data_IF_398899164262
#
_entry.id   IF_398899164262
#
_cell.length_a   1.000
_cell.length_b   1.000
_cell.length_c   1.000
_cell.angle_alpha   90.00
_cell.angle_beta   90.00
_cell.angle_gamma   90.00
#
_symmetry.space_group_name_H-M   'P 1'
#
loop_
_entity.id
_entity.type
_entity.pdbx_description
1 polymer ?
#
# COMPACT_ATOMS: atom_id res chain seq x y z
N UNK A 1 0.03 5.88 44.43
CA UNK A 1 0.64 5.00 44.27
C UNK A 1 0.15 3.83 43.24
N UNK A 2 -1.52 3.77 43.34
CA UNK A 2 -1.99 2.89 41.72
C UNK A 2 -1.87 3.44 40.55
N UNK A 3 -2.40 4.91 40.82
CA UNK A 3 -2.53 5.70 39.71
C UNK A 3 -1.51 6.53 39.22
N UNK A 4 -0.30 6.62 40.11
CA UNK A 4 1.10 6.78 39.33
C UNK A 4 1.31 5.72 38.64
N UNK A 5 1.24 4.23 39.23
CA UNK A 5 1.52 3.17 38.62
C UNK A 5 0.86 2.94 37.16
N UNK A 6 -0.41 3.62 37.02
CA UNK A 6 -1.40 3.40 35.72
C UNK A 6 -1.11 4.54 34.92
N UNK A 7 -0.87 5.69 35.06
CA UNK A 7 -0.13 6.80 34.59
C UNK A 7 1.50 6.72 34.13
N UNK A 8 2.04 5.79 35.02
CA UNK A 8 3.47 5.15 34.09
C UNK A 8 3.20 4.45 33.16
N UNK A 9 2.57 3.32 33.16
CA UNK A 9 1.90 2.29 32.25
C UNK A 9 1.96 2.93 31.28
N UNK A 10 0.84 3.92 30.87
CA UNK A 10 0.21 4.79 29.88
C UNK A 10 1.16 5.30 28.91
N UNK A 11 2.23 6.20 29.73
CA UNK A 11 3.60 6.68 29.19
C UNK A 11 4.26 5.79 28.62
N UNK A 12 4.58 4.96 29.58
CA UNK A 12 5.78 3.86 28.67
C UNK A 12 5.09 3.12 27.33
N UNK A 13 3.19 2.90 27.45
CA UNK A 13 2.93 1.92 26.15
C UNK A 13 3.04 2.75 25.14
N UNK A 14 2.22 4.36 25.39
CA UNK A 14 2.46 5.01 24.22
C UNK A 14 3.83 5.18 23.59
N UNK A 15 5.14 5.56 24.04
CA UNK A 15 6.61 5.59 23.93
C UNK A 15 6.91 3.86 23.18
N UNK A 16 6.60 2.95 23.55
CA UNK A 16 6.75 1.54 22.76
C UNK A 16 5.58 1.75 21.59
N UNK A 17 4.48 2.23 21.55
CA UNK A 17 4.01 1.93 19.77
C UNK A 17 4.66 2.86 19.20
N UNK A 18 4.96 4.32 19.52
CA UNK A 18 5.95 5.39 18.63
C UNK A 18 7.36 4.61 18.50
N UNK A 19 7.79 3.71 19.11
CA UNK A 19 8.93 3.10 18.43
C UNK A 19 9.02 2.03 17.11
N UNK A 20 7.25 1.41 17.47
CA UNK A 20 7.31 0.57 16.45
C UNK A 20 7.17 1.40 15.29
N UNK A 21 6.38 2.57 14.99
CA UNK A 21 5.77 3.23 14.23
C UNK A 21 7.24 4.29 13.67
N UNK A 22 8.25 3.97 14.63
CA UNK A 22 9.53 5.03 14.37
C UNK A 22 10.45 4.06 13.45
N UNK A 23 9.62 2.46 13.32
CA UNK A 23 10.79 1.69 12.01
C UNK A 23 11.13 2.25 10.66
N UNK A 24 12.27 2.77 10.41
CA UNK A 24 12.53 2.89 8.96
C UNK A 24 11.31 2.48 7.91
N UNK A 25 12.01 1.12 7.93
CA UNK A 25 10.41 0.42 7.04
C UNK A 25 9.34 1.36 6.75
N UNK A 26 8.45 1.25 8.08
CA UNK A 26 7.01 2.41 7.81
C UNK A 26 7.60 3.56 7.85
N UNK A 27 8.13 4.23 8.01
CA UNK A 27 8.43 5.60 7.94
C UNK A 27 8.35 5.61 6.19
N UNK A 28 9.90 5.18 5.59
CA UNK A 28 9.73 5.09 4.25
C UNK A 28 8.97 4.43 3.17
N UNK A 29 8.59 3.55 3.86
CA UNK A 29 7.83 3.06 2.45
C UNK A 29 6.21 3.68 2.72
N UNK A 30 5.87 3.38 4.01
CA UNK A 30 4.10 3.59 4.13
C UNK A 30 3.88 5.23 5.02
N UNK A 31 4.96 5.75 5.60
CA UNK A 31 4.28 7.03 6.40
C UNK A 31 4.66 8.31 5.79
N UNK A 32 5.66 8.35 5.54
CA UNK A 32 5.91 9.67 4.86
C UNK A 32 5.21 9.81 3.18
N UNK A 33 5.69 8.50 2.21
CA UNK A 33 3.98 8.83 1.15
C UNK A 33 3.20 9.39 1.59
N UNK A 34 2.66 8.46 2.52
CA UNK A 34 0.88 8.77 3.10
C UNK A 34 1.05 10.23 3.58
N UNK A 35 1.65 10.97 4.36
CA UNK A 35 2.06 12.46 5.33
C UNK A 35 2.02 13.75 4.17
N UNK A 36 3.12 13.06 2.95
CA UNK A 36 2.98 13.99 2.43
C UNK A 36 1.50 14.00 0.73
N UNK A 37 1.00 13.14 1.00
CA UNK A 37 -0.27 12.79 -0.09
C UNK A 37 -1.24 13.71 0.96
N UNK A 38 -1.57 13.22 1.98
CA UNK A 38 -2.24 14.42 3.45
C UNK A 38 -2.24 15.81 3.39
N UNK A 39 -1.08 16.08 2.84
CA UNK A 39 -0.44 17.49 3.54
C UNK A 39 -0.48 17.79 4.86
N UNK A 40 0.17 16.43 5.92
CA UNK A 40 0.05 16.55 7.27
C UNK A 40 1.51 15.90 7.21
N UNK A 41 2.41 16.58 8.64
CA UNK A 41 3.80 16.22 9.17
C UNK A 41 3.55 14.93 9.22
N UNK A 42 4.49 13.98 9.48
CA UNK A 42 4.98 12.89 9.63
C UNK A 42 4.30 12.82 11.29
N UNK A 43 4.98 13.67 12.07
CA UNK A 43 4.62 13.05 13.54
C UNK A 43 3.08 13.42 13.88
N UNK A 44 2.81 14.23 13.23
CA UNK A 44 0.81 14.73 12.98
C UNK A 44 0.56 13.09 12.64
N UNK A 45 0.57 12.21 11.90
CA UNK A 45 0.62 11.66 11.40
C UNK A 45 0.26 10.17 12.41
N UNK A 46 1.73 10.11 13.03
CA UNK A 46 2.01 9.05 14.06
C UNK A 46 0.82 9.39 15.21
N UNK A 47 0.66 10.54 15.48
CA UNK A 47 0.02 11.04 16.77
C UNK A 47 -1.20 10.36 16.45
N UNK A 48 -1.83 10.69 15.63
CA UNK A 48 -3.51 10.19 15.39
C UNK A 48 -3.46 9.09 14.94
N UNK A 49 -2.36 8.40 14.49
CA UNK A 49 -2.41 6.90 14.12
C UNK A 49 -2.57 6.13 15.85
N UNK A 50 -1.57 6.83 16.49
CA UNK A 50 -1.23 6.19 17.98
C UNK A 50 -2.42 6.05 18.72
N UNK A 51 -3.32 7.30 18.71
CA UNK A 51 -4.72 7.44 19.47
C UNK A 51 -5.38 6.26 18.98
N UNK A 52 -5.69 5.63 17.78
CA UNK A 52 -6.39 4.84 17.40
C UNK A 52 -6.19 3.20 17.00
N UNK A 53 -4.80 3.06 16.99
CA UNK A 53 -4.21 1.60 17.19
C UNK A 53 -4.47 1.27 18.53
N UNK A 54 -4.52 -0.13 18.86
CA UNK A 54 -4.46 -0.84 19.92
C UNK A 54 -2.80 -1.19 19.69
N UNK A 55 -2.27 -1.69 21.20
CA UNK A 55 -0.71 -1.87 20.87
C UNK A 55 -0.95 -3.47 20.49
N UNK A 56 -1.83 -4.42 20.22
CA UNK A 56 -1.44 -5.56 19.25
C UNK A 56 -1.32 -5.42 17.69
N UNK A 57 -2.51 -4.24 17.10
CA UNK A 57 -2.18 -3.92 15.99
C UNK A 57 -1.23 -3.48 15.54
N UNK A 58 0.10 -2.74 16.65
CA UNK A 58 0.95 -1.71 16.19
C UNK A 58 1.97 -2.81 15.47
N UNK A 59 1.82 -4.17 16.45
CA UNK A 59 3.34 -5.19 16.36
C UNK A 59 2.65 -5.81 14.83
N UNK A 60 1.65 -5.83 14.50
CA UNK A 60 1.40 -6.65 13.27
C UNK A 60 1.35 -5.50 11.97
N UNK A 61 1.94 -4.43 11.93
CA UNK A 61 1.55 -3.26 11.38
C UNK A 61 2.34 -3.45 9.84
N UNK A 62 4.11 -4.15 9.87
CA UNK A 62 4.68 -4.45 9.47
C UNK A 62 4.17 -5.23 8.26
N UNK A 63 3.52 -6.17 8.51
CA UNK A 63 3.33 -7.47 8.21
C UNK A 63 1.88 -6.83 7.04
N UNK A 64 0.87 -5.99 7.81
CA UNK A 64 0.09 -5.66 7.21
C UNK A 64 0.37 -4.12 5.83
N UNK A 65 1.23 -3.72 6.43
CA UNK A 65 1.75 -2.75 5.01
C UNK A 65 2.64 -3.42 4.09
N UNK A 66 3.01 -4.53 4.15
CA UNK A 66 3.56 -5.31 2.99
C UNK A 66 2.52 -5.55 2.61
N UNK A 67 1.61 -6.66 3.11
CA UNK A 67 0.17 -7.48 2.13
C UNK A 67 -0.35 -5.98 1.42
N UNK A 68 -0.84 -4.68 1.66
CA UNK A 68 -1.14 -3.42 1.32
C UNK A 68 -0.43 -2.52 -0.15
N UNK A 69 0.59 -3.25 0.25
CA UNK A 69 1.79 -2.31 -0.91
C UNK A 69 1.08 -3.32 -1.97
N UNK A 70 0.40 -4.70 -2.05
CA UNK A 70 0.47 -5.67 -3.10
C UNK A 70 -0.85 -4.69 -3.59
N UNK A 71 -1.60 -4.52 -2.85
CA UNK A 71 -3.50 -4.91 -2.99
C UNK A 71 -3.63 -3.32 -3.22
N UNK A 72 -3.33 -2.18 -2.91
CA UNK A 72 -2.99 -0.55 -3.50
C UNK A 72 -2.27 -0.15 -4.86
N UNK A 73 -1.14 -1.02 -4.87
CA UNK A 73 -0.73 -0.83 -6.41
C UNK A 73 -1.56 -1.35 -7.12
N UNK A 74 -2.11 -2.63 -7.29
CA UNK A 74 -3.19 -3.30 -7.86
C UNK A 74 -4.31 -2.30 -8.32
N UNK A 75 -5.13 -1.62 -7.50
CA UNK A 75 -6.26 -0.74 -7.65
C UNK A 75 -5.26 0.48 -8.76
N UNK A 76 -4.27 0.61 -8.28
CA UNK A 76 -3.21 1.97 -9.28
C UNK A 76 -3.37 1.50 -10.51
N UNK A 77 -2.78 0.26 -10.90
CA UNK A 77 -3.09 -0.12 -11.69
C UNK A 77 -4.14 -0.68 -12.91
N UNK A 78 -5.18 -1.01 -12.02
CA UNK A 78 -6.64 -1.14 -12.81
C UNK A 78 -7.07 0.36 -13.18
N UNK A 79 -6.88 1.60 -12.15
CA UNK A 79 -6.93 2.78 -12.92
C UNK A 79 -6.20 3.30 -14.03
N UNK A 80 -4.80 3.21 -13.79
CA UNK A 80 -4.17 3.92 -14.80
C UNK A 80 -3.98 2.79 -16.34
N UNK A 81 -4.27 1.87 -15.91
CA UNK A 81 -4.58 0.98 -17.55
C UNK A 81 -5.88 1.12 -17.88
N UNK A 82 -7.05 1.25 -17.20
CA UNK A 82 -8.12 1.64 -17.09
C UNK A 82 -8.88 -0.32 -17.16
N UNK A 83 -8.36 -1.13 -16.48
CA UNK A 83 -8.88 -2.45 -16.72
C UNK A 83 -10.27 -2.69 -16.44
N UNK A 84 -10.54 -1.79 -15.05
CA UNK A 84 -11.94 -1.95 -14.86
C UNK A 84 -13.22 -2.05 -15.71
N UNK A 85 -12.90 -1.16 -16.45
CA UNK A 85 -13.82 -0.27 -17.99
C UNK A 85 -13.63 -1.65 -18.76
N UNK A 86 -12.04 -2.36 -19.33
CA UNK A 86 -12.41 -2.87 -20.23
C UNK A 86 -12.71 -4.47 -20.32
N UNK A 87 -12.48 -4.82 -18.68
CA UNK A 87 -12.93 -6.21 -18.17
C UNK A 87 -14.15 -6.26 -18.34
N UNK A 88 -14.68 -5.57 -16.97
CA UNK A 88 -15.85 -5.52 -16.07
C UNK A 88 -16.54 -4.87 -16.59
N UNK A 89 -16.62 -3.94 -17.42
CA UNK A 89 -17.81 -2.83 -18.34
C UNK A 89 -17.69 -3.45 -19.35
N UNK A 90 -16.93 -3.06 -20.18
CA UNK A 90 -17.36 -3.34 -21.90
C UNK A 90 -16.89 -5.06 -22.48
N UNK A 91 -16.84 -5.84 -21.55
CA UNK A 91 -16.21 -7.10 -21.26
C UNK A 91 -15.22 -6.98 -22.94
N UNK A 92 -14.62 -6.34 -23.33
CA UNK A 92 -13.71 -6.27 -24.24
C UNK A 92 -11.97 -6.98 -23.80
N UNK A 93 -11.55 -7.34 -22.50
CA UNK A 93 -10.91 -8.17 -22.42
C UNK A 93 -11.35 -9.40 -21.50
N UNK A 94 -10.92 -10.57 -21.44
CA UNK A 94 -11.17 -11.73 -20.37
C UNK A 94 -10.47 -11.05 -18.78
N UNK A 95 -11.33 -11.35 -18.34
CA UNK A 95 -11.13 -11.12 -16.45
C UNK A 95 -10.10 -11.69 -16.42
N UNK A 96 -9.60 -12.81 -16.33
CA UNK A 96 -8.42 -13.47 -16.21
C UNK A 96 -7.29 -12.89 -16.91
N UNK A 97 -7.36 -12.33 -17.92
CA UNK A 97 -6.16 -11.99 -18.73
C UNK A 97 -6.15 -10.55 -18.20
N UNK A 98 -7.13 -9.47 -17.54
CA UNK A 98 -6.93 -7.89 -17.32
C UNK A 98 -5.98 -9.01 -15.42
N UNK A 99 -6.58 -9.52 -14.85
CA UNK A 99 -5.55 -9.80 -13.64
C UNK A 99 -3.98 -10.43 -13.84
N UNK A 100 -3.72 -11.43 -15.04
CA UNK A 100 -2.74 -11.48 -15.24
C UNK A 100 -1.82 -10.13 -15.78
N UNK A 101 -2.33 -9.36 -16.48
CA UNK A 101 -1.76 -7.76 -16.66
C UNK A 101 -1.73 -7.24 -15.17
N UNK A 102 -2.68 -7.04 -15.14
CA UNK A 102 -1.94 -6.19 -13.05
C UNK A 102 -1.52 -6.80 -12.31
N UNK A 103 -1.51 -8.55 -12.47
CA UNK A 103 -0.36 -8.80 -11.48
C UNK A 103 0.78 -9.10 -12.27
N UNK A 104 1.34 -8.60 -13.69
CA UNK A 104 2.49 -8.45 -14.02
C UNK A 104 3.29 -7.05 -13.50
N UNK A 105 2.31 -6.14 -13.76
CA UNK A 105 2.94 -4.84 -13.26
C UNK A 105 3.62 -4.65 -11.89
N UNK A 106 2.25 -5.21 -10.80
CA UNK A 106 2.29 -5.27 -9.71
C UNK A 106 3.69 -6.20 -8.91
N UNK A 107 4.18 -7.30 -9.60
CA UNK A 107 4.97 -8.41 -9.44
C UNK A 107 6.52 -7.46 -10.01
N UNK A 108 6.10 -6.79 -11.27
CA UNK A 108 7.60 -6.29 -11.92
C UNK A 108 7.74 -5.20 -10.73
N UNK A 109 7.07 -4.21 -10.22
CA UNK A 109 7.28 -3.08 -9.31
C UNK A 109 7.94 -3.51 -7.99
N UNK A 110 7.23 -4.34 -7.25
CA UNK A 110 7.32 -4.73 -6.05
C UNK A 110 8.21 -5.63 -5.53
N UNK A 111 8.49 -6.34 -6.54
CA UNK A 111 9.72 -8.02 -5.99
C UNK A 111 10.64 -7.49 -6.94
N UNK A 112 10.39 -7.21 -8.03
CA UNK A 112 11.58 -7.18 -9.26
C UNK A 112 12.10 -5.41 -8.84
N UNK A 113 11.44 -4.75 -8.70
CA UNK A 113 12.18 -3.04 -8.13
C UNK A 113 12.49 -2.39 -9.52
N UNK A 114 11.37 -2.82 -10.67
CA UNK A 114 11.28 -2.27 -11.45
C UNK A 114 10.42 -0.89 -11.73
N UNK A 115 11.31 0.87 -11.81
CA UNK A 115 10.13 1.38 -11.86
C UNK A 115 8.58 1.62 -12.48
N UNK A 116 7.92 2.07 -11.33
CA UNK A 116 6.30 1.71 -11.89
C UNK A 116 5.79 2.25 -12.65
N UNK A 117 6.75 2.95 -13.46
CA UNK A 117 6.38 3.87 -14.89
C UNK A 117 6.88 2.77 -15.97
N UNK A 118 7.82 2.38 -16.31
CA UNK A 118 7.94 1.04 -16.87
C UNK A 118 7.61 -0.04 -16.73
N UNK A 119 7.12 -0.43 -15.73
CA UNK A 119 6.32 -1.70 -15.40
C UNK A 119 4.88 -1.49 -16.16
N UNK A 120 4.18 -0.43 -16.16
CA UNK A 120 2.62 0.42 -16.68
C UNK A 120 3.14 0.36 -18.33
N UNK A 121 4.71 0.65 -18.54
CA UNK A 121 4.19 0.66 -20.28
C UNK A 121 4.23 -0.60 -20.82
N UNK A 122 5.18 -1.65 -20.20
CA UNK A 122 4.96 -3.10 -20.25
C UNK A 122 3.33 -3.47 -20.17
N UNK A 123 2.69 -3.12 -19.11
CA UNK A 123 1.18 -3.17 -19.08
C UNK A 123 0.17 -2.68 -20.21
N UNK A 124 0.75 -1.59 -20.53
CA UNK A 124 -0.30 -1.03 -21.92
C UNK A 124 -0.22 -1.78 -22.82
N UNK A 125 1.08 -2.26 -23.44
CA UNK A 125 2.03 -2.88 -24.38
C UNK A 125 0.84 -4.41 -24.47
N UNK A 126 0.53 -4.99 -23.62
CA UNK A 126 -0.10 -6.32 -23.22
C UNK A 126 -1.20 -6.29 -23.32
N UNK A 127 -1.89 -5.02 -22.58
CA UNK A 127 -3.75 -4.67 -22.94
C UNK A 127 -3.90 -4.28 -24.05
N UNK A 128 -2.86 -3.71 -25.10
CA UNK A 128 -3.25 -3.22 -26.40
C UNK A 128 -3.45 -4.50 -27.38
N UNK A 129 -2.49 -5.44 -27.07
CA UNK A 129 -1.90 -6.64 -27.74
C UNK A 129 -3.36 -7.83 -27.38
N UNK A 130 -3.80 -7.39 -26.39
CA UNK A 130 -5.16 -8.38 -25.92
C UNK A 130 -6.88 -7.85 -26.43
N UNK A 131 -6.58 -6.65 -26.32
CA UNK A 131 -7.55 -5.45 -27.39
C UNK A 131 -7.59 -5.94 -28.94
N UNK A 132 -6.64 -6.21 -29.58
CA UNK A 132 -5.65 -6.49 -30.86
C UNK A 132 -6.60 -8.34 -31.25
N UNK A 133 -6.48 -8.57 -30.18
CA UNK A 133 -6.65 -10.25 -30.89
C UNK A 133 -5.21 -11.17 -31.07
N UNK A 134 -3.86 -10.22 -31.11
CA UNK A 134 -2.63 -10.37 -31.72
C UNK A 134 -2.41 -11.19 -30.73
N UNK A 135 -2.02 -12.83 -31.08
CA UNK A 135 -1.36 -13.55 -30.06
C UNK A 135 0.06 -13.35 -30.50
#
# INVERSE_FOLDING_TARGET
>A
MIEELDKKYEELSKKQKRNIFLNRYLIEDALIPMAKKLGIELEELIDIILEKYDFCSCYEIHAYAEQAKMGCLGRKVDIDLGLCWLSDFFSLIDRKEADKIRKLVVEKTVLYKVPYKDSLKEGREKVIKALRGKE
#
